data_IF_007539296031
#
_entry.id   IF_007539296031
#
_cell.length_a   1.000
_cell.length_b   1.000
_cell.length_c   1.000
_cell.angle_alpha   90.00
_cell.angle_beta   90.00
_cell.angle_gamma   90.00
#
_symmetry.space_group_name_H-M   'P 1'
#
loop_
_entity.id
_entity.type
_entity.pdbx_description
1 polymer ?
#
# COMPACT_ATOMS: atom_id res chain seq x y z
N UNK A 1 -46.17 -61.04 -10.22
CA UNK A 1 -45.82 -61.83 -8.93
C UNK A 1 -45.57 -61.55 -7.81
N UNK A 2 -47.01 -60.99 -7.17
CA UNK A 2 -47.72 -61.66 -6.13
C UNK A 2 -47.00 -62.23 -4.72
N UNK A 3 -46.74 -61.96 -4.03
CA UNK A 3 -48.42 -61.71 -2.51
C UNK A 3 -47.58 -61.16 -1.37
N UNK A 4 -48.15 -59.99 -0.73
CA UNK A 4 -49.09 -60.26 0.25
C UNK A 4 -48.55 -60.81 1.68
N UNK A 5 -49.07 -60.59 2.63
CA UNK A 5 -49.97 -59.92 3.50
C UNK A 5 -49.48 -60.76 4.97
N UNK A 6 -49.53 -59.67 5.94
CA UNK A 6 -50.83 -59.14 6.65
C UNK A 6 -51.07 -59.30 8.47
N UNK A 7 -51.34 -58.11 9.13
CA UNK A 7 -51.91 -57.77 10.30
C UNK A 7 -51.81 -58.91 11.46
N UNK A 8 -51.96 -58.42 12.68
CA UNK A 8 -52.72 -58.39 13.56
C UNK A 8 -52.17 -57.54 15.04
N UNK A 9 -52.48 -56.77 15.81
CA UNK A 9 -53.78 -56.17 16.78
C UNK A 9 -53.60 -56.76 17.86
N UNK A 10 -53.41 -55.95 19.44
CA UNK A 10 -53.79 -55.81 20.36
C UNK A 10 -54.29 -57.07 20.98
N UNK A 11 -54.33 -56.97 22.71
CA UNK A 11 -54.77 -55.48 23.63
C UNK A 11 -53.98 -55.85 25.01
N UNK A 12 -54.18 -54.45 25.30
CA UNK A 12 -54.47 -54.12 26.56
C UNK A 12 -54.26 -54.61 27.93
N UNK A 13 -53.56 -54.48 28.70
CA UNK A 13 -53.71 -54.25 30.15
C UNK A 13 -53.32 -53.68 31.01
N UNK A 14 -54.42 -53.01 31.96
CA UNK A 14 -54.29 -51.57 33.31
C UNK A 14 -54.14 -52.22 34.41
N UNK A 15 -53.00 -52.02 35.23
CA UNK A 15 -53.07 -51.90 36.96
C UNK A 15 -52.74 -51.17 37.19
N UNK A 16 -53.10 -50.47 38.26
CA UNK A 16 -53.12 -49.16 38.88
C UNK A 16 -52.16 -48.74 39.83
N UNK A 17 -51.37 -47.61 40.14
CA UNK A 17 -50.42 -47.43 40.88
C UNK A 17 -50.81 -47.42 42.58
N UNK A 18 -49.35 -47.26 43.17
CA UNK A 18 -49.48 -46.09 44.22
C UNK A 18 -48.02 -45.57 44.43
N UNK A 19 -48.70 -44.19 44.82
CA UNK A 19 -47.86 -43.38 45.27
C UNK A 19 -46.42 -43.43 45.85
N UNK A 20 -45.39 -42.95 45.30
CA UNK A 20 -43.87 -42.62 46.14
C UNK A 20 -43.98 -40.92 45.62
N UNK A 21 -43.43 -40.29 47.08
CA UNK A 21 -42.95 -38.86 46.79
C UNK A 21 -42.02 -38.20 46.18
N UNK A 22 -42.09 -37.44 45.94
CA UNK A 22 -41.05 -35.94 45.82
C UNK A 22 -39.42 -36.41 46.29
N UNK A 23 -39.06 -35.97 45.00
CA UNK A 23 -37.55 -35.51 45.45
C UNK A 23 -37.25 -35.03 44.03
N UNK A 24 -37.38 -33.45 43.79
CA UNK A 24 -37.04 -32.85 42.90
C UNK A 24 -35.61 -32.53 42.88
N UNK A 25 -34.67 -33.17 41.95
CA UNK A 25 -33.25 -32.59 42.16
C UNK A 25 -33.35 -31.56 40.94
N UNK A 26 -33.30 -30.05 41.17
CA UNK A 26 -33.11 -28.71 40.64
C UNK A 26 -31.42 -29.28 39.78
N UNK A 27 -31.66 -29.37 38.49
CA UNK A 27 -30.01 -29.98 37.71
C UNK A 27 -30.12 -28.44 37.04
N UNK A 28 -29.32 -27.74 37.83
CA UNK A 28 -28.70 -26.23 37.36
C UNK A 28 -27.61 -26.52 36.54
N UNK A 29 -28.03 -26.47 34.92
CA UNK A 29 -27.62 -26.45 33.92
C UNK A 29 -26.57 -25.05 33.69
N UNK A 30 -25.48 -25.18 34.49
CA UNK A 30 -24.56 -23.74 34.32
C UNK A 30 -24.28 -23.30 32.59
N UNK A 31 -25.03 -23.19 31.97
CA UNK A 31 -24.59 -22.71 30.76
C UNK A 31 -23.51 -21.67 30.53
N UNK A 32 -22.22 -22.12 30.90
CA UNK A 32 -20.83 -21.57 30.90
C UNK A 32 -21.16 -20.91 29.50
N UNK A 33 -21.93 -19.46 29.25
CA UNK A 33 -21.49 -19.08 28.04
C UNK A 33 -20.13 -19.16 27.86
N UNK A 34 -19.38 -19.66 27.30
CA UNK A 34 -17.74 -19.27 26.27
C UNK A 34 -18.11 -18.27 25.67
N UNK A 35 -16.66 -17.54 26.44
CA UNK A 35 -16.78 -16.19 25.29
C UNK A 35 -16.08 -16.08 24.58
N UNK A 36 -17.17 -16.07 23.33
CA UNK A 36 -16.91 -15.85 22.41
C UNK A 36 -15.09 -14.91 21.73
N UNK A 37 -14.42 -15.68 21.45
CA UNK A 37 -13.02 -15.13 21.34
C UNK A 37 -13.39 -13.63 20.61
N UNK A 38 -12.90 -12.24 21.45
CA UNK A 38 -13.44 -10.94 20.53
C UNK A 38 -12.56 -11.15 18.90
N UNK A 39 -13.18 -10.78 18.50
CA UNK A 39 -12.75 -10.95 16.80
C UNK A 39 -11.92 -10.25 16.95
N UNK A 40 -10.19 -10.39 16.47
CA UNK A 40 -9.35 -9.50 16.60
C UNK A 40 -9.77 -8.58 15.84
N UNK A 41 -9.93 -7.12 16.21
CA UNK A 41 -10.27 -6.24 15.40
C UNK A 41 -8.96 -5.96 14.76
N UNK A 42 -9.34 -5.95 13.31
CA UNK A 42 -8.52 -5.63 12.15
C UNK A 42 -7.59 -3.55 12.14
N UNK A 43 -6.79 -3.96 11.26
CA UNK A 43 -6.09 -2.55 11.40
C UNK A 43 -7.08 -1.06 11.69
N UNK A 44 -6.95 -0.55 12.83
CA UNK A 44 -7.97 0.68 12.98
C UNK A 44 -7.57 2.07 11.67
N UNK A 45 -6.73 1.77 11.72
CA UNK A 45 -6.81 2.61 10.30
C UNK A 45 -6.33 2.36 8.84
N UNK A 46 -7.34 1.97 8.00
CA UNK A 46 -7.60 1.93 6.88
C UNK A 46 -7.41 2.91 6.37
N UNK A 47 -6.43 3.23 5.19
CA UNK A 47 -6.41 4.31 4.29
C UNK A 47 -4.99 4.09 3.39
N UNK A 48 -4.59 4.92 2.79
CA UNK A 48 -3.43 5.10 2.06
C UNK A 48 -2.18 6.54 2.51
N UNK A 49 -0.96 6.26 1.71
CA UNK A 49 -0.39 7.36 2.04
C UNK A 49 -0.64 8.37 0.92
N UNK A 50 -0.42 9.45 0.89
CA UNK A 50 -1.40 10.52 0.25
C UNK A 50 -0.66 11.55 -0.77
N UNK A 51 -0.39 11.46 -1.60
CA UNK A 51 -0.06 12.98 -2.51
C UNK A 51 -1.27 13.34 -3.71
N UNK A 52 -1.87 14.07 -3.60
CA UNK A 52 -2.78 14.58 -4.59
C UNK A 52 -3.21 15.89 -4.50
N UNK A 53 -4.58 15.27 -4.94
CA UNK A 53 -5.62 17.15 -5.17
C UNK A 53 -6.58 16.84 -4.42
N UNK A 54 -7.50 17.60 -4.68
CA UNK A 54 -8.76 17.68 -4.11
C UNK A 54 -9.41 16.75 -4.80
N UNK A 55 -9.47 16.57 -6.04
CA UNK A 55 -10.26 14.94 -6.80
C UNK A 55 -9.68 14.07 -6.14
N UNK A 56 -8.28 13.49 -5.93
CA UNK A 56 -8.00 12.59 -5.24
C UNK A 56 -8.03 11.95 -4.32
N UNK A 57 -8.31 13.39 -3.19
CA UNK A 57 -8.96 12.95 -1.90
C UNK A 57 -9.70 12.44 -1.73
N UNK A 58 -10.92 12.95 -2.48
CA UNK A 58 -12.60 12.96 -2.98
C UNK A 58 -12.29 11.16 -3.43
N UNK A 59 -11.97 10.48 -4.16
CA UNK A 59 -12.07 9.84 -4.62
C UNK A 59 -11.53 8.17 -3.49
N UNK A 60 -10.58 9.11 -2.64
CA UNK A 60 -9.87 7.98 -1.95
C UNK A 60 -11.04 7.72 -0.78
N UNK A 61 -11.67 8.67 -0.31
CA UNK A 61 -12.84 9.02 0.58
C UNK A 61 -14.04 8.01 -0.52
N UNK A 62 -14.32 8.36 -0.84
CA UNK A 62 -15.42 7.30 -1.94
C UNK A 62 -14.79 6.24 -1.56
N UNK A 63 -13.65 5.53 -1.94
CA UNK A 63 -13.11 4.60 -2.05
C UNK A 63 -13.18 3.63 -0.51
N UNK A 64 -13.64 4.33 0.39
CA UNK A 64 -13.38 3.67 1.62
C UNK A 64 -12.39 4.05 3.02
N UNK A 65 -11.49 4.75 2.35
CA UNK A 65 -10.53 5.33 3.15
C UNK A 65 -10.64 6.20 4.49
N UNK A 66 -10.35 5.67 5.78
CA UNK A 66 -10.73 6.75 6.63
C UNK A 66 -9.54 7.23 7.52
N UNK A 67 -8.89 7.23 6.96
CA UNK A 67 -7.41 7.96 7.64
C UNK A 67 -6.28 7.87 5.93
N UNK A 68 -6.27 9.04 6.21
CA UNK A 68 -4.95 9.27 5.07
C UNK A 68 -3.40 9.74 6.07
N UNK A 69 -1.94 9.10 5.40
CA UNK A 69 -0.73 9.70 5.82
C UNK A 69 -0.53 10.56 5.00
N UNK A 70 0.25 11.48 5.53
CA UNK A 70 0.72 13.04 4.63
C UNK A 70 2.12 13.51 5.45
N UNK A 71 3.10 13.45 4.28
CA UNK A 71 4.61 13.47 4.88
C UNK A 71 5.14 14.43 5.64
N UNK A 72 4.74 16.01 4.91
CA UNK A 72 5.44 17.05 5.65
C UNK A 72 4.12 18.22 6.12
N UNK A 73 4.90 18.98 6.50
CA UNK A 73 4.17 20.74 6.95
C UNK A 73 2.90 21.21 5.79
N UNK A 74 3.91 21.01 4.29
CA UNK A 74 3.14 21.91 3.11
C UNK A 74 1.97 20.76 2.72
N UNK A 75 1.71 20.06 3.53
CA UNK A 75 0.35 18.88 3.41
C UNK A 75 -0.73 19.02 4.36
N UNK A 76 -0.62 20.29 4.95
CA UNK A 76 -1.75 20.89 6.23
C UNK A 76 -2.57 21.66 4.97
N UNK A 77 -3.18 21.90 3.85
CA UNK A 77 -4.07 21.77 3.21
C UNK A 77 -5.03 21.13 3.36
N UNK A 78 -4.49 19.76 3.57
CA UNK A 78 -5.37 18.81 3.76
C UNK A 78 -6.80 18.38 5.06
N UNK A 79 -6.08 18.80 5.91
CA UNK A 79 -6.55 18.88 7.02
C UNK A 79 -8.00 19.33 6.66
N UNK A 80 -8.30 20.21 6.31
CA UNK A 80 -9.74 20.96 6.41
C UNK A 80 -10.62 19.80 5.64
N UNK A 81 -9.65 19.84 4.29
CA UNK A 81 -10.46 18.94 3.38
C UNK A 81 -10.70 17.30 3.76
N UNK A 82 -9.69 16.85 4.48
CA UNK A 82 -10.01 15.47 4.85
C UNK A 82 -11.04 15.76 6.49
N UNK A 83 -11.47 16.64 6.94
CA UNK A 83 -12.45 16.87 7.69
C UNK A 83 -13.50 16.94 7.11
N UNK A 84 -13.53 17.77 6.08
CA UNK A 84 -14.88 17.93 5.48
C UNK A 84 -15.52 16.29 5.02
N UNK A 85 -14.63 15.87 4.66
CA UNK A 85 -15.01 14.26 3.70
C UNK A 85 -14.77 13.31 4.89
N UNK A 86 -14.83 13.32 6.40
CA UNK A 86 -14.92 12.54 7.46
C UNK A 86 -13.32 11.62 7.64
N UNK A 87 -12.59 11.87 6.96
CA UNK A 87 -11.49 11.59 7.20
C UNK A 87 -10.41 11.85 8.38
N UNK A 88 -9.65 10.99 8.77
CA UNK A 88 -8.70 11.56 10.00
C UNK A 88 -7.05 11.51 8.76
N UNK A 89 -6.20 12.40 9.35
CA UNK A 89 -5.25 12.61 8.97
C UNK A 89 -4.01 11.82 10.34
N UNK A 90 -3.22 10.88 10.07
CA UNK A 90 -1.72 10.87 10.16
C UNK A 90 -0.77 12.25 9.56
N UNK A 91 -0.41 12.88 10.29
CA UNK A 91 0.20 13.82 9.86
C UNK A 91 1.56 14.23 10.22
N UNK A 92 2.42 14.30 9.04
CA UNK A 92 3.65 14.25 8.84
C UNK A 92 4.14 15.67 9.04
N UNK A 93 5.58 15.25 10.08
CA UNK A 93 6.31 16.21 10.59
C UNK A 93 7.95 15.84 9.61
N UNK A 94 8.53 17.04 9.18
CA UNK A 94 9.55 16.65 8.24
C UNK A 94 10.64 16.68 9.38
N UNK A 95 11.72 15.73 9.05
CA UNK A 95 13.27 15.37 9.75
C UNK A 95 14.11 15.89 8.86
N UNK A 96 15.14 16.52 8.97
CA UNK A 96 15.85 16.25 7.61
C UNK A 96 16.23 15.30 7.59
N UNK A 97 16.95 14.88 6.62
CA UNK A 97 18.05 13.59 6.45
C UNK A 97 19.40 13.92 6.32
N UNK A 98 20.41 13.22 7.07
CA UNK A 98 22.14 12.97 6.79
C UNK A 98 21.97 12.77 5.16
N UNK A 99 21.57 12.37 4.61
CA UNK A 99 21.49 12.03 3.05
C UNK A 99 21.73 12.98 2.32
N UNK A 100 20.66 13.91 2.98
CA UNK A 100 20.46 15.10 2.52
C UNK A 100 21.16 16.62 3.02
N UNK A 101 22.21 16.28 3.61
CA UNK A 101 23.33 16.94 4.17
C UNK A 101 23.15 17.76 5.60
N UNK A 102 21.95 17.48 6.31
CA UNK A 102 21.75 17.42 7.90
C UNK A 102 22.63 16.82 8.55
N UNK A 103 23.68 17.42 9.03
CA UNK A 103 24.70 17.09 9.98
C UNK A 103 23.97 17.13 11.60
N UNK A 104 24.04 15.74 12.08
CA UNK A 104 23.39 15.66 13.10
C UNK A 104 24.00 15.77 14.46
N UNK A 105 25.58 16.58 14.07
CA UNK A 105 25.87 17.30 15.11
C UNK A 105 26.15 18.78 14.72
N UNK A 106 25.29 19.47 13.94
CA UNK A 106 25.26 21.08 13.81
C UNK A 106 23.85 21.49 14.57
N UNK A 107 24.24 21.62 16.27
CA UNK A 107 23.26 22.04 16.91
C UNK A 107 22.47 23.20 16.53
N UNK A 108 22.99 24.10 15.25
CA UNK A 108 21.80 25.26 15.03
C UNK A 108 21.21 24.76 14.31
N UNK A 109 21.48 23.89 13.28
CA UNK A 109 20.29 23.43 12.54
C UNK A 109 19.46 22.41 12.91
N UNK A 110 19.48 21.46 13.93
CA UNK A 110 18.90 20.90 14.90
C UNK A 110 17.60 21.62 15.83
N UNK A 111 17.97 22.86 16.29
CA UNK A 111 17.54 24.00 16.70
C UNK A 111 16.25 24.36 15.72
N UNK A 112 16.90 24.77 15.19
CA UNK A 112 15.96 25.25 13.65
C UNK A 112 14.81 24.96 13.62
N UNK A 113 15.20 23.09 13.05
CA UNK A 113 14.09 22.17 12.70
C UNK A 113 12.92 22.10 14.05
N UNK A 114 13.69 21.98 15.37
CA UNK A 114 12.59 21.67 15.99
C UNK A 114 12.01 23.37 16.61
N UNK A 115 12.23 23.95 16.26
CA UNK A 115 11.17 25.44 15.98
C UNK A 115 10.28 25.45 15.27
N UNK A 116 11.19 24.71 13.87
CA UNK A 116 10.01 24.50 12.71
C UNK A 116 8.96 23.71 13.48
N UNK A 117 9.07 22.53 13.57
CA UNK A 117 7.87 21.73 14.36
C UNK A 117 7.37 22.10 15.36
N UNK A 118 7.85 22.54 16.04
CA UNK A 118 7.16 23.15 17.35
C UNK A 118 6.19 23.76 16.88
N UNK A 119 6.71 25.04 16.41
CA UNK A 119 5.64 26.53 15.36
C UNK A 119 4.27 25.31 14.61
N UNK A 120 4.64 24.59 13.88
CA UNK A 120 3.62 23.50 13.29
C UNK A 120 2.48 22.86 14.40
N UNK A 121 3.36 22.54 15.45
CA UNK A 121 2.07 21.64 16.19
C UNK A 121 1.58 22.13 16.67
N UNK A 122 2.02 23.83 17.52
CA UNK A 122 1.28 24.37 18.21
C UNK A 122 -0.17 25.17 17.32
N UNK A 123 0.15 25.37 15.96
CA UNK A 123 -0.93 25.91 15.21
C UNK A 123 -1.50 25.00 14.73
N UNK A 124 -1.46 23.65 15.05
CA UNK A 124 -2.21 22.53 14.31
C UNK A 124 -2.93 21.17 15.47
N UNK A 125 -2.55 21.30 16.60
CA UNK A 125 -2.93 20.08 17.56
C UNK A 125 -4.18 20.27 18.22
N UNK A 126 -5.03 20.93 18.10
CA UNK A 126 -6.17 21.62 18.24
C UNK A 126 -7.48 20.83 16.84
N UNK A 127 -6.59 20.28 15.85
CA UNK A 127 -6.92 20.35 14.90
C UNK A 127 -7.54 18.76 14.52
N UNK A 128 -9.27 18.20 14.33
CA UNK A 128 -9.97 17.86 14.52
C UNK A 128 -9.65 16.08 13.68
N UNK A 129 -9.31 16.59 12.36
CA UNK A 129 -8.90 15.13 11.17
C UNK A 129 -7.67 14.84 11.91
N UNK A 130 -6.21 15.40 12.93
CA UNK A 130 -5.26 14.97 13.39
C UNK A 130 -5.64 13.83 14.34
N UNK A 131 -5.01 12.50 13.94
CA UNK A 131 -5.39 11.18 15.19
C UNK A 131 -4.06 11.03 15.49
N UNK A 132 -2.33 11.15 14.74
CA UNK A 132 -0.72 11.23 15.30
C UNK A 132 -0.39 12.51 14.56
N UNK A 133 0.68 12.00 15.20
CA UNK A 133 2.06 12.39 14.43
C UNK A 133 3.21 12.20 14.01
N UNK A 134 3.43 11.80 12.77
CA UNK A 134 4.37 10.86 12.06
C UNK A 134 5.39 12.08 11.87
N UNK A 135 6.82 11.63 13.05
CA UNK A 135 8.06 12.10 13.06
C UNK A 135 9.18 11.75 12.36
N UNK A 136 9.14 12.47 11.11
CA UNK A 136 10.07 12.34 10.22
C UNK A 136 10.06 10.76 9.76
N UNK A 137 10.75 10.50 8.51
CA UNK A 137 10.35 8.69 7.44
C UNK A 137 12.06 8.32 6.81
N UNK A 138 12.01 7.47 7.01
CA UNK A 138 12.82 6.80 6.77
C UNK A 138 14.53 7.69 6.89
N UNK A 139 14.82 8.48 8.23
CA UNK A 139 15.68 9.59 8.18
C UNK A 139 17.03 8.61 8.26
N UNK A 140 17.02 7.31 8.96
CA UNK A 140 18.57 6.66 8.89
C UNK A 140 18.74 6.05 7.66
N UNK A 141 18.04 6.24 6.40
CA UNK A 141 18.38 5.78 4.75
C UNK A 141 19.58 6.13 4.57
N UNK A 142 20.33 5.44 4.21
CA UNK A 142 22.17 5.68 3.89
C UNK A 142 23.04 5.51 4.60
N UNK A 143 22.45 5.70 5.77
CA UNK A 143 23.12 5.33 7.19
C UNK A 143 23.61 4.04 7.69
N UNK A 144 25.01 3.92 8.03
CA UNK A 144 25.61 2.78 8.50
C UNK A 144 24.75 2.58 9.75
N UNK A 145 25.31 3.49 10.60
CA UNK A 145 24.46 3.40 12.33
C UNK A 145 23.13 4.19 12.17
N UNK A 146 21.98 3.13 12.32
CA UNK A 146 20.94 3.97 12.43
C UNK A 146 20.63 4.89 13.61
N UNK A 147 21.37 4.46 14.95
CA UNK A 147 21.22 5.05 15.84
C UNK A 147 21.11 6.76 16.24
N UNK A 148 21.88 7.34 15.53
CA UNK A 148 22.06 8.96 15.88
C UNK A 148 20.44 9.71 15.34
N UNK A 149 20.80 9.08 13.98
CA UNK A 149 19.06 9.66 13.52
C UNK A 149 18.15 9.11 14.03
N UNK A 150 17.99 7.65 14.56
CA UNK A 150 16.93 7.64 15.41
C UNK A 150 16.74 8.18 16.84
N UNK A 151 18.09 9.10 17.44
CA UNK A 151 17.48 9.24 18.56
C UNK A 151 17.11 10.72 18.66
N UNK A 152 17.78 11.64 17.68
CA UNK A 152 17.21 12.43 17.02
C UNK A 152 15.56 12.84 16.88
N UNK A 153 15.47 11.44 15.85
CA UNK A 153 13.71 11.35 15.78
C UNK A 153 13.00 11.26 17.40
N UNK A 154 13.23 10.42 17.80
CA UNK A 154 12.83 10.14 19.18
C UNK A 154 12.47 11.57 20.07
N UNK A 155 14.36 12.51 20.19
CA UNK A 155 14.13 13.83 20.70
C UNK A 155 12.87 14.62 20.48
N UNK A 156 12.89 14.68 18.91
CA UNK A 156 11.53 15.59 18.61
C UNK A 156 10.48 15.19 18.98
N UNK A 157 10.24 13.57 18.92
CA UNK A 157 9.37 13.22 19.41
C UNK A 157 8.52 13.44 20.90
N UNK A 158 9.51 13.44 21.74
CA UNK A 158 9.41 14.07 23.49
C UNK A 158 9.28 15.30 23.02
N UNK A 159 9.80 15.93 21.66
CA UNK A 159 8.92 17.57 22.21
C UNK A 159 7.48 18.10 21.57
N UNK A 160 7.35 16.85 20.26
CA UNK A 160 5.85 16.96 20.19
C UNK A 160 5.10 16.29 21.34
N UNK A 161 4.89 15.59 22.07
CA UNK A 161 4.07 14.91 23.35
C UNK A 161 4.43 15.87 24.06
N UNK A 162 5.04 16.60 24.53
CA UNK A 162 5.32 17.63 25.30
C UNK A 162 3.73 19.19 24.50
N UNK A 163 4.06 19.26 23.83
CA UNK A 163 2.90 19.66 23.18
C UNK A 163 1.86 19.42 23.07
N UNK A 164 1.39 18.51 22.17
CA UNK A 164 0.34 17.78 22.10
C UNK A 164 0.31 16.42 23.06
N UNK A 165 0.06 16.04 24.22
CA UNK A 165 0.06 15.19 24.70
C UNK A 165 -1.49 13.63 24.45
N UNK A 166 -2.39 14.71 23.76
CA UNK A 166 -3.48 13.73 23.78
C UNK A 166 -3.23 13.08 22.54
N UNK A 167 -2.48 12.78 21.45
CA UNK A 167 -2.05 12.22 20.44
C UNK A 167 -0.89 11.61 20.26
N UNK A 168 -0.67 10.53 19.41
CA UNK A 168 0.31 9.41 19.74
C UNK A 168 1.58 10.32 18.28
N UNK A 169 2.97 10.17 19.11
CA UNK A 169 3.88 10.43 17.79
C UNK A 169 3.97 8.96 17.04
N UNK A 170 4.50 8.90 15.94
CA UNK A 170 4.79 7.66 15.02
C UNK A 170 5.98 7.96 14.63
N UNK A 171 7.41 7.08 14.74
CA UNK A 171 8.77 7.33 13.99
C UNK A 171 8.51 5.91 12.76
N UNK A 172 8.71 6.72 11.74
CA UNK A 172 8.87 5.79 10.54
C UNK A 172 10.26 5.10 10.29
N UNK A 173 10.43 4.07 9.87
CA UNK A 173 11.75 3.57 9.25
C UNK A 173 11.48 3.12 7.98
N UNK A 174 12.68 2.56 7.68
CA UNK A 174 12.57 1.64 6.24
C UNK A 174 12.45 0.20 6.87
N UNK A 175 12.17 -0.61 5.77
CA UNK A 175 12.06 -1.95 5.76
C UNK A 175 13.78 -2.20 6.21
N UNK A 176 13.93 -2.94 7.14
CA UNK A 176 15.18 -3.00 7.91
C UNK A 176 15.66 -4.49 8.16
N UNK A 177 17.16 -4.91 8.50
CA UNK A 177 17.15 -6.31 9.33
C UNK A 177 16.68 -6.60 10.81
N UNK A 178 16.30 -7.83 10.94
CA UNK A 178 16.46 -8.16 12.15
C UNK A 178 16.90 -7.47 13.94
N UNK A 179 18.35 -7.55 13.14
CA UNK A 179 19.26 -6.54 14.23
C UNK A 179 19.27 -5.03 13.93
N UNK A 180 18.76 -4.51 13.19
CA UNK A 180 18.22 -3.09 13.27
C UNK A 180 16.73 -3.22 14.16
N UNK A 181 16.11 -3.88 14.14
CA UNK A 181 14.93 -4.54 14.59
C UNK A 181 14.92 -4.00 16.40
N UNK A 182 16.01 -5.13 16.74
CA UNK A 182 15.95 -5.13 17.82
C UNK A 182 16.99 -4.24 18.79
N UNK A 183 17.48 -3.05 17.85
CA UNK A 183 17.82 -1.50 18.26
C UNK A 183 16.71 -1.06 18.38
N UNK A 184 15.79 -1.00 17.79
CA UNK A 184 14.55 -0.53 18.23
C UNK A 184 13.59 -0.72 19.38
N UNK A 185 13.82 -1.75 19.46
CA UNK A 185 13.23 -2.44 20.50
C UNK A 185 13.18 -1.46 22.24
N UNK A 186 14.92 -1.45 22.13
CA UNK A 186 15.52 -0.82 23.56
C UNK A 186 15.77 0.55 22.83
N UNK A 187 15.16 1.13 21.84
CA UNK A 187 15.19 2.90 21.73
C UNK A 187 13.74 3.10 21.91
N UNK A 188 14.32 4.91 21.42
CA UNK A 188 13.14 5.54 21.32
C UNK A 188 11.68 5.50 21.98
N UNK A 189 12.06 6.02 23.31
CA UNK A 189 10.88 5.69 24.53
C UNK A 189 9.84 6.96 23.96
N UNK A 190 10.17 8.10 23.57
CA UNK A 190 9.18 8.66 23.31
C UNK A 190 8.12 8.98 21.88
N UNK A 191 8.49 8.04 21.72
CA UNK A 191 8.02 6.96 20.19
C UNK A 191 6.49 6.47 20.54
N UNK A 192 5.68 6.41 20.31
CA UNK A 192 4.54 5.24 20.81
C UNK A 192 4.05 4.50 19.85
N UNK A 193 4.09 4.95 18.53
CA UNK A 193 3.74 4.32 17.42
C UNK A 193 5.21 3.74 16.25
N UNK A 194 5.14 2.41 16.15
CA UNK A 194 6.80 2.49 14.97
C UNK A 194 5.73 2.35 13.96
N UNK A 195 6.18 3.47 12.80
CA UNK A 195 6.30 2.88 11.58
C UNK A 195 6.91 2.48 11.05
N UNK A 196 6.83 1.31 9.82
CA UNK A 196 7.35 0.39 8.95
C UNK A 196 7.24 1.17 7.74
N UNK A 197 8.23 1.08 6.54
CA UNK A 197 7.29 0.95 5.18
C UNK A 197 7.87 -0.27 4.54
N UNK A 198 6.94 -0.77 4.19
CA UNK A 198 7.08 -2.37 3.71
C UNK A 198 6.96 -2.64 1.82
N UNK A 199 7.59 -3.36 1.72
CA UNK A 199 7.56 -3.67 -0.27
C UNK A 199 7.85 -5.09 -0.04
N UNK A 200 7.19 -5.68 -1.23
CA UNK A 200 7.33 -7.27 -1.67
C UNK A 200 6.86 -8.15 -0.53
N UNK A 201 7.62 -9.41 -0.22
CA UNK A 201 7.63 -10.43 0.49
C UNK A 201 7.83 -10.01 1.71
N UNK A 202 8.65 -8.51 2.22
CA UNK A 202 8.62 -8.37 3.94
C UNK A 202 7.25 -8.07 4.73
N UNK A 203 6.40 -7.92 3.96
CA UNK A 203 4.90 -7.57 4.97
C UNK A 203 4.62 -8.67 5.41
N UNK A 204 5.12 -10.11 4.96
CA UNK A 204 4.31 -11.91 5.15
C UNK A 204 4.96 -12.08 6.37
N UNK A 205 6.91 -11.74 6.50
CA UNK A 205 7.65 -11.94 7.34
C UNK A 205 7.38 -10.97 8.54
N UNK A 206 6.42 -9.94 8.75
CA UNK A 206 6.85 -9.15 9.45
C UNK A 206 6.25 -9.28 10.67
N UNK A 207 4.88 -10.43 11.46
CA UNK A 207 4.93 -10.94 12.44
C UNK A 207 5.95 -11.13 13.16
N UNK A 208 6.65 -12.43 12.58
CA UNK A 208 7.86 -13.25 13.00
C UNK A 208 9.15 -12.23 13.19
N UNK A 209 9.13 -11.36 12.58
CA UNK A 209 10.19 -10.38 12.98
C UNK A 209 10.27 -9.17 14.08
N UNK A 210 8.84 -9.08 13.98
CA UNK A 210 8.53 -8.68 15.11
C UNK A 210 8.86 -8.79 16.62
N UNK A 211 7.53 -10.40 16.26
CA UNK A 211 8.38 -11.08 17.75
C UNK A 211 9.69 -11.26 18.14
N UNK A 212 10.36 -11.94 17.03
CA UNK A 212 12.29 -12.29 17.30
C UNK A 212 13.06 -10.92 17.92
N UNK A 213 12.80 -9.45 17.19
CA UNK A 213 13.04 -8.53 17.63
C UNK A 213 12.78 -7.71 19.27
N UNK A 214 11.95 -8.50 19.88
CA UNK A 214 10.65 -8.02 20.96
C UNK A 214 10.88 -6.75 20.74
N UNK A 215 10.17 -6.26 19.79
CA UNK A 215 9.22 -4.98 19.70
C UNK A 215 7.64 -5.29 19.86
N UNK A 216 7.64 -4.62 21.27
CA UNK A 216 6.43 -4.65 21.59
C UNK A 216 5.13 -3.47 21.46
N UNK A 217 5.62 -2.14 20.98
CA UNK A 217 5.30 -1.16 20.56
C UNK A 217 3.82 -1.81 19.64
N UNK A 218 2.88 -1.11 19.10
CA UNK A 218 1.88 -1.00 18.24
C UNK A 218 2.52 -0.58 16.95
N UNK A 219 2.33 -1.27 15.77
CA UNK A 219 3.23 -1.47 14.82
C UNK A 219 1.68 -0.64 13.90
N UNK A 220 2.39 0.49 12.47
CA UNK A 220 2.03 0.68 11.57
C UNK A 220 2.69 0.09 10.34
N UNK A 221 2.02 -0.22 9.21
CA UNK A 221 2.59 -0.62 8.03
C UNK A 221 2.44 1.12 7.53
N UNK A 222 3.24 1.74 7.01
CA UNK A 222 3.29 3.60 7.06
C UNK A 222 3.42 3.55 5.49
N UNK A 223 4.09 2.66 5.17
CA UNK A 223 4.19 2.66 3.23
C UNK A 223 3.93 0.65 2.97
N UNK A 224 2.91 0.56 2.33
CA UNK A 224 3.36 -0.81 1.74
C UNK A 224 3.09 -1.18 -0.05
N UNK A 225 3.87 -0.88 -0.23
CA UNK A 225 4.02 -1.17 -1.88
C UNK A 225 4.25 -3.00 -2.07
N UNK A 226 3.75 -3.00 -3.34
CA UNK A 226 4.25 -4.24 -3.78
C UNK A 226 5.44 -5.24 -4.72
N UNK A 227 6.12 -4.25 -4.98
CA UNK A 227 7.73 -4.39 -5.43
C UNK A 227 8.41 -3.53 -5.36
N UNK A 228 9.20 -3.23 -4.65
CA UNK A 228 10.13 -1.79 -4.76
C UNK A 228 11.47 -1.93 -6.01
N UNK A 229 11.27 -0.77 -6.76
CA UNK A 229 12.60 -1.38 -8.11
C UNK A 229 13.88 -1.84 -7.64
N UNK A 230 14.43 -1.09 -6.61
CA UNK A 230 15.60 -2.08 -6.02
C UNK A 230 15.81 -3.55 -5.18
N UNK A 231 14.08 -4.11 -5.99
CA UNK A 231 14.33 -5.61 -5.69
C UNK A 231 13.39 -6.28 -6.88
N UNK A 232 13.44 -5.53 -7.51
CA UNK A 232 12.65 -6.30 -8.70
C UNK A 232 14.42 -6.56 -9.94
N UNK A 233 13.56 -7.77 -10.21
CA UNK A 233 14.46 -8.74 -11.41
C UNK A 233 15.02 -7.42 -12.66
N UNK A 234 16.20 -7.34 -12.94
CA UNK A 234 16.37 -6.69 -14.14
C UNK A 234 16.58 -7.42 -15.35
N UNK A 235 16.51 -7.07 -16.67
CA UNK A 235 16.93 -6.86 -17.64
C UNK A 235 18.90 -7.08 -18.28
N UNK A 236 19.45 -8.02 -19.00
CA UNK A 236 20.79 -7.92 -19.09
C UNK A 236 21.24 -6.13 -19.32
N UNK A 237 20.40 -5.29 -19.58
CA UNK A 237 20.92 -4.10 -19.73
C UNK A 237 20.81 -3.30 -18.68
N UNK A 238 20.54 -3.74 -17.49
CA UNK A 238 20.03 -3.26 -15.51
C UNK A 238 18.26 -2.86 -15.59
N UNK A 239 17.96 -2.17 -17.09
CA UNK A 239 16.28 -2.17 -16.89
C UNK A 239 15.66 -2.98 -15.61
N UNK A 240 15.01 -2.45 -14.82
CA UNK A 240 14.12 -2.77 -13.80
C UNK A 240 12.75 -3.45 -14.71
N UNK A 241 12.03 -4.87 -14.39
CA UNK A 241 10.65 -5.40 -14.64
C UNK A 241 10.01 -5.37 -13.69
N UNK A 242 8.73 -4.51 -14.46
CA UNK A 242 7.85 -3.83 -13.22
C UNK A 242 6.63 -4.88 -13.56
N UNK A 243 5.91 -4.54 -12.42
CA UNK A 243 4.84 -5.51 -12.05
C UNK A 243 3.58 -5.06 -13.13
N UNK A 244 2.53 -5.63 -13.46
CA UNK A 244 1.12 -5.38 -14.12
C UNK A 244 0.57 -4.72 -13.04
N UNK A 245 -0.59 -3.55 -13.47
CA UNK A 245 -1.37 -3.34 -12.36
C UNK A 245 -1.96 -4.65 -11.79
N UNK A 246 -2.63 -5.91 -12.56
CA UNK A 246 -2.97 -7.16 -11.72
C UNK A 246 -1.84 -7.73 -11.13
N UNK A 247 -1.06 -7.68 -11.19
CA UNK A 247 0.12 -8.24 -10.31
C UNK A 247 0.13 -7.52 -9.09
N UNK A 248 0.17 -6.05 -9.08
CA UNK A 248 0.32 -5.63 -7.67
C UNK A 248 -1.00 -5.19 -6.94
N UNK A 249 -2.07 -5.54 -7.93
CA UNK A 249 -3.59 -5.39 -7.33
C UNK A 249 -3.59 -6.89 -6.14
N UNK A 250 -3.21 -8.07 -7.10
CA UNK A 250 -3.82 -9.31 -6.21
C UNK A 250 -2.47 -9.09 -5.02
N UNK A 251 -1.20 -8.82 -5.11
CA UNK A 251 -0.24 -8.58 -4.20
C UNK A 251 -1.17 -7.76 -2.68
N UNK A 252 -1.24 -6.68 -3.26
CA UNK A 252 -2.37 -5.99 -2.38
C UNK A 252 -3.25 -6.46 -1.06
N UNK A 253 -4.26 -7.46 -1.84
CA UNK A 253 -5.41 -8.01 -1.69
C UNK A 253 -4.39 -9.53 -0.81
N UNK A 254 -3.58 -10.02 -0.75
CA UNK A 254 -2.50 -10.93 -0.19
C UNK A 254 -2.47 -9.97 1.13
N UNK A 255 -1.51 -9.06 0.85
CA UNK A 255 -1.07 -8.20 1.70
C UNK A 255 -1.96 -7.70 3.05
N UNK A 256 -2.74 -7.10 2.81
CA UNK A 256 -3.79 -6.39 3.67
C UNK A 256 -4.58 -7.98 4.08
N UNK A 257 -4.73 -8.25 3.52
CA UNK A 257 -5.55 -9.80 4.48
C UNK A 257 -4.56 -10.55 5.54
N UNK A 258 -2.90 -10.80 5.35
CA UNK A 258 -2.41 -10.67 6.27
C UNK A 258 -2.32 -9.91 7.55
N UNK A 259 -1.96 -8.77 7.00
CA UNK A 259 -2.18 -7.53 7.68
C UNK A 259 -3.33 -7.31 8.44
N UNK A 260 -4.04 -7.73 8.12
CA UNK A 260 -5.82 -7.62 9.20
C UNK A 260 -5.78 -8.72 10.31
N UNK A 261 -5.02 -9.66 9.76
CA UNK A 261 -4.87 -10.83 10.97
C UNK A 261 -4.09 -10.67 12.23
N UNK A 262 -2.96 -9.89 11.98
CA UNK A 262 -2.14 -9.32 12.97
C UNK A 262 -2.56 -8.19 13.69
N UNK A 263 -2.69 -8.61 15.06
CA UNK A 263 -3.53 -7.52 16.12
C UNK A 263 -2.42 -6.68 16.41
N UNK A 264 -1.25 -6.56 16.28
CA UNK A 264 -0.15 -5.71 16.65
C UNK A 264 0.03 -4.21 15.75
N UNK A 265 -0.72 -4.87 14.36
CA UNK A 265 -0.91 -3.86 13.09
C UNK A 265 -2.29 -3.18 13.17
N UNK A 266 -1.56 -1.84 13.76
CA UNK A 266 -2.53 -0.87 14.01
C UNK A 266 -3.21 -0.12 12.94
N UNK A 267 -2.80 0.09 11.66
CA UNK A 267 -2.65 1.02 10.55
C UNK A 267 -1.89 0.39 9.18
N UNK A 268 -2.45 0.46 8.15
CA UNK A 268 -1.95 0.11 6.77
C UNK A 268 -1.87 0.96 6.15
N UNK A 269 -1.13 1.60 5.03
CA UNK A 269 -1.07 3.00 3.95
C UNK A 269 -0.55 2.19 3.02
N UNK A 270 -1.28 1.77 2.11
CA UNK A 270 -0.69 1.22 0.80
C UNK A 270 0.20 2.73 0.00
N UNK A 271 1.40 2.57 -0.95
CA UNK A 271 2.01 3.60 -1.20
C UNK A 271 1.92 3.10 -2.56
N UNK A 272 1.66 4.22 -3.42
CA UNK A 272 0.61 6.26 -2.89
C UNK A 272 -0.73 5.98 -3.82
N UNK A 273 -1.18 6.80 -2.71
CA UNK A 273 -2.70 7.12 -3.67
C UNK A 273 -2.18 8.75 -3.91
N UNK A 274 -2.05 8.42 -5.67
CA UNK A 274 -1.68 9.43 -6.20
C UNK A 274 -0.66 8.92 -7.19
N UNK A 275 -0.50 9.83 -8.57
CA UNK A 275 0.42 9.74 -9.33
C UNK A 275 2.12 9.98 -9.09
N UNK A 276 2.96 9.29 -8.99
CA UNK A 276 4.20 9.71 -8.68
C UNK A 276 5.04 8.48 -10.03
N UNK A 277 6.56 9.63 -10.04
CA UNK A 277 7.68 9.51 -11.19
C UNK A 277 8.55 9.07 -9.88
N UNK A 278 8.68 7.64 -10.19
CA UNK A 278 9.56 6.71 -9.11
C UNK A 278 10.16 5.73 -10.38
N UNK A 279 11.44 5.76 -10.70
CA UNK A 279 11.68 4.78 -11.96
C UNK A 279 10.98 4.39 -13.17
N UNK A 280 9.08 4.62 -12.76
CA UNK A 280 8.31 5.13 -14.21
C UNK A 280 7.29 5.73 -13.18
N UNK A 281 6.41 6.06 -14.26
CA UNK A 281 5.37 6.77 -13.91
C UNK A 281 4.06 5.76 -13.03
N UNK A 282 4.25 4.70 -13.42
CA UNK A 282 3.38 3.43 -13.12
C UNK A 282 3.67 2.69 -11.69
N UNK A 283 5.12 3.04 -10.94
CA UNK A 283 5.56 2.19 -10.15
C UNK A 283 4.85 2.03 -9.09
N UNK A 284 4.68 3.01 -8.35
CA UNK A 284 3.83 3.20 -7.26
C UNK A 284 2.70 3.67 -6.66
N UNK A 285 2.84 4.89 -8.17
CA UNK A 285 1.76 5.32 -8.35
C UNK A 285 0.03 4.68 -8.16
N UNK A 286 -0.74 4.41 -7.29
CA UNK A 286 -1.80 3.91 -7.42
C UNK A 286 -3.08 4.07 -8.58
N UNK A 287 -2.95 6.04 -8.45
CA UNK A 287 -3.40 6.30 -9.77
C UNK A 287 -2.23 7.07 -11.15
N UNK A 288 -2.73 7.22 -11.69
CA UNK A 288 -2.29 7.66 -12.92
C UNK A 288 -2.60 8.99 -13.29
N UNK A 289 -1.56 10.28 -13.72
CA UNK A 289 -1.43 11.42 -13.75
C UNK A 289 -2.80 12.31 -14.24
N UNK A 290 -3.61 11.58 -14.70
CA UNK A 290 -4.85 11.97 -15.09
C UNK A 290 -6.33 11.55 -14.33
N UNK A 291 -5.33 10.89 -13.05
CA UNK A 291 -6.48 10.21 -12.14
C UNK A 291 -7.08 9.22 -12.29
N UNK A 292 -7.09 9.02 -13.32
CA UNK A 292 -7.43 7.30 -13.72
C UNK A 292 -7.25 6.19 -12.39
N UNK A 293 -8.51 5.52 -11.93
CA UNK A 293 -8.22 4.76 -10.91
C UNK A 293 -7.80 3.42 -11.60
N UNK A 294 -6.59 2.60 -10.73
CA UNK A 294 -6.14 1.38 -11.63
C UNK A 294 -6.79 -0.14 -10.80
N UNK A 295 -6.69 -0.78 -10.96
CA UNK A 295 -6.73 -2.52 -10.41
C UNK A 295 -6.15 -2.44 -8.88
N UNK A 296 -5.59 -1.52 -8.51
CA UNK A 296 -4.80 -1.41 -7.06
C UNK A 296 -6.09 -0.99 -6.60
N UNK A 297 -6.59 0.19 -6.74
CA UNK A 297 -7.12 1.09 -6.09
C UNK A 297 -9.03 0.06 -6.18
N UNK A 298 -8.89 -1.09 -7.14
CA UNK A 298 -10.40 -1.53 -6.87
C UNK A 298 -9.86 -2.55 -5.70
N UNK A 299 -8.91 -3.30 -5.69
CA UNK A 299 -8.32 -3.77 -4.50
C UNK A 299 -8.04 -3.51 -2.90
N UNK A 300 -7.72 -2.27 -3.28
CA UNK A 300 -7.93 -1.61 -1.74
C UNK A 300 -9.57 -0.63 -1.79
N UNK A 301 -10.46 -0.76 -2.34
CA UNK A 301 -11.95 -0.75 -2.02
C UNK A 301 -12.54 -1.76 -1.51
N UNK A 302 -12.48 -3.21 -2.39
CA UNK A 302 -12.31 -4.52 -2.12
C UNK A 302 -12.12 -4.72 -0.48
N UNK A 303 -11.02 -4.24 -0.19
CA UNK A 303 -10.47 -4.59 1.42
C UNK A 303 -11.20 -3.69 2.51
N UNK A 304 -11.80 -2.36 1.74
CA UNK A 304 -12.11 -1.68 3.05
C UNK A 304 -14.19 -1.74 2.98
N UNK A 305 -14.21 -3.17 2.33
CA UNK A 305 -15.82 -2.84 2.20
C UNK A 305 -16.72 -2.27 1.55
N UNK A 306 -15.73 -1.71 0.56
CA UNK A 306 -16.47 -0.55 -0.22
C UNK A 306 -16.86 -1.11 -1.72
N UNK A 307 -18.28 -1.61 -1.88
CA UNK A 307 -18.55 -1.86 -3.45
C UNK A 307 -18.45 -0.84 -4.46
N UNK A 308 -17.50 -1.57 -5.74
CA UNK A 308 -17.53 -0.68 -7.10
C UNK A 308 -18.58 -0.95 -8.01
N UNK A 309 -18.64 0.34 -8.36
CA UNK A 309 -19.44 0.57 -9.28
C UNK A 309 -18.93 0.36 -10.32
N UNK A 310 -18.14 0.54 -11.06
CA UNK A 310 -16.84 0.22 -12.02
C UNK A 310 -15.77 -0.80 -11.89
N UNK A 311 -15.46 -1.64 -12.40
CA UNK A 311 -14.28 -2.22 -12.35
C UNK A 311 -12.97 -1.94 -13.55
N UNK A 312 -11.67 -1.67 -12.99
CA UNK A 312 -10.64 -1.88 -13.83
C UNK A 312 -10.41 -2.75 -14.49
N UNK A 313 -9.90 -2.85 -16.00
CA UNK A 313 -9.74 -3.69 -16.94
C UNK A 313 -8.96 -4.22 -16.55
N UNK A 314 -8.96 -5.91 -16.63
CA UNK A 314 -7.92 -6.85 -16.03
C UNK A 314 -7.00 -7.41 -17.54
N UNK A 315 -5.43 -6.58 -17.19
CA UNK A 315 -4.49 -7.23 -18.02
C UNK A 315 -3.93 -8.88 -17.84
N UNK A 316 -4.44 -10.10 -18.42
CA UNK A 316 -3.93 -10.80 -18.50
C UNK A 316 -2.85 -11.22 -18.84
N UNK A 317 -2.11 -10.70 -19.99
CA UNK A 317 -0.89 -11.23 -20.80
C UNK A 317 -0.16 -9.44 -21.52
N UNK A 318 1.16 -9.66 -21.55
CA UNK A 318 1.83 -8.61 -21.96
C UNK A 318 2.89 -9.20 -23.16
N UNK A 319 3.30 -8.93 -24.11
CA UNK A 319 4.37 -9.50 -24.81
C UNK A 319 5.10 -8.66 -25.91
N UNK A 320 6.69 -8.73 -26.15
CA UNK A 320 7.23 -7.29 -27.03
C UNK A 320 7.70 -9.25 -28.20
N UNK A 321 7.74 -8.39 -29.29
CA UNK A 321 8.12 -9.46 -30.32
C UNK A 321 9.94 -9.64 -29.74
N UNK A 322 10.61 -8.87 -29.47
CA UNK A 322 12.14 -8.49 -28.84
C UNK A 322 12.30 -8.27 -27.68
N UNK A 323 13.38 -8.73 -27.26
CA UNK A 323 14.08 -7.21 -25.92
C UNK A 323 15.29 -6.79 -26.38
N UNK A 324 15.82 -6.58 -27.73
CA UNK A 324 16.64 -5.99 -28.34
C UNK A 324 16.12 -6.15 -29.74
N UNK A 325 16.55 -4.58 -30.97
CA UNK A 325 16.09 -4.06 -31.50
C UNK A 325 17.22 -3.33 -32.29
N UNK A 326 17.10 -3.81 -33.51
CA UNK A 326 18.16 -3.01 -34.44
C UNK A 326 17.51 -1.43 -34.45
N UNK A 327 18.25 -0.25 -34.59
CA UNK A 327 17.41 1.12 -35.09
C UNK A 327 16.58 1.04 -36.09
N UNK A 328 15.27 1.47 -36.17
CA UNK A 328 14.90 1.65 -37.00
C UNK A 328 13.78 0.18 -37.45
N UNK A 329 14.23 -1.12 -36.74
CA UNK A 329 13.89 -2.74 -36.85
C UNK A 329 12.14 -2.62 -36.72
N UNK A 330 10.84 -3.51 -36.88
CA UNK A 330 9.89 -3.29 -37.01
C UNK A 330 9.76 -3.91 -35.29
N UNK A 331 8.99 -3.55 -34.27
CA UNK A 331 8.71 -3.64 -32.78
C UNK A 331 7.32 -4.32 -33.41
N UNK A 332 6.45 -5.29 -32.89
CA UNK A 332 5.23 -5.43 -32.82
C UNK A 332 4.96 -6.16 -30.87
N UNK A 333 4.29 -5.16 -30.15
CA UNK A 333 3.61 -6.04 -28.92
C UNK A 333 2.70 -6.27 -29.44
N UNK A 334 1.56 -6.60 -28.01
CA UNK A 334 0.28 -6.82 -27.79
C UNK A 334 0.12 -6.86 -26.11
N UNK A 335 -0.72 -6.57 -26.03
CA UNK A 335 -1.85 -7.17 -24.86
C UNK A 335 -3.13 -7.59 -24.47
N UNK A 336 -3.06 -8.67 -24.12
CA UNK A 336 -4.63 -9.19 -23.78
C UNK A 336 -5.01 -8.89 -22.18
N UNK A 337 -6.44 -8.34 -22.50
CA UNK A 337 -6.87 -7.34 -21.64
C UNK A 337 -8.20 -7.68 -21.92
N UNK A 338 -8.86 -8.03 -20.66
CA UNK A 338 -10.22 -8.13 -20.21
C UNK A 338 -10.73 -6.77 -19.54
N UNK A 339 -12.49 -6.27 -20.03
CA UNK A 339 -13.42 -5.38 -19.14
C UNK A 339 -14.00 -6.55 -18.32
N UNK A 340 -14.22 -6.15 -16.92
CA UNK A 340 -14.75 -6.53 -16.16
C UNK A 340 -16.78 -6.03 -16.05
N UNK A 341 -16.99 -5.22 -17.06
CA UNK A 341 -18.03 -4.44 -17.00
C UNK A 341 -18.71 -4.32 -18.60
N UNK A 342 -17.86 -5.73 -19.32
CA UNK A 342 -18.48 -5.84 -20.49
C UNK A 342 -18.72 -4.68 -21.49
N UNK A 343 -17.81 -3.48 -21.22
CA UNK A 343 -17.38 -2.73 -22.15
C UNK A 343 -16.28 -2.42 -23.10
N UNK A 344 -15.83 -2.02 -24.12
CA UNK A 344 -15.13 -1.73 -24.95
C UNK A 344 -14.25 -0.83 -24.38
N UNK A 345 -12.95 -1.73 -24.52
CA UNK A 345 -11.79 -1.05 -24.08
C UNK A 345 -11.08 -0.34 -25.30
N UNK A 346 -9.94 1.02 -24.44
CA UNK A 346 -9.25 1.34 -25.46
C UNK A 346 -7.87 1.10 -25.01
N UNK A 347 -6.85 1.14 -26.06
CA UNK A 347 -5.43 0.45 -25.52
C UNK A 347 -4.21 2.11 -25.87
N UNK A 348 -3.68 2.42 -25.28
CA UNK A 348 -2.62 3.83 -25.36
C UNK A 348 -1.33 3.36 -25.34
N UNK A 349 -0.21 3.20 -26.13
CA UNK A 349 1.02 2.40 -26.40
C UNK A 349 1.83 4.11 -26.24
N UNK A 350 2.52 3.93 -25.69
CA UNK A 350 3.74 5.55 -25.16
C UNK A 350 4.92 4.72 -24.88
N UNK A 351 6.15 4.95 -26.31
CA UNK A 351 7.09 4.45 -26.03
C UNK A 351 7.93 6.11 -24.86
N UNK A 352 8.86 5.52 -24.31
CA UNK A 352 9.86 6.49 -23.31
C UNK A 352 11.42 6.19 -23.25
N UNK A 353 12.01 7.14 -23.12
CA UNK A 353 13.53 6.86 -23.13
C UNK A 353 13.40 5.86 -21.61
N UNK A 354 14.22 4.88 -20.89
CA UNK A 354 14.73 4.57 -19.49
C UNK A 354 14.89 6.02 -18.90
N UNK A 355 14.35 5.64 -17.92
CA UNK A 355 15.05 6.43 -16.88
C UNK A 355 16.08 6.40 -15.90
N UNK A 356 17.15 7.61 -16.28
CA UNK A 356 18.38 7.91 -15.77
C UNK A 356 18.53 8.74 -14.30
N UNK A 357 17.38 9.14 -14.31
CA UNK A 357 17.39 10.34 -13.20
C UNK A 357 16.78 9.00 -11.93
N UNK A 358 17.94 8.21 -11.21
CA UNK A 358 17.34 7.56 -9.95
C UNK A 358 17.58 7.92 -8.90
N UNK A 359 16.93 8.40 -7.81
CA UNK A 359 16.87 8.81 -6.19
C UNK A 359 16.57 7.97 -5.39
N UNK A 360 17.07 7.86 -4.31
CA UNK A 360 16.79 7.59 -3.29
C UNK A 360 15.85 7.48 -2.50
N UNK A 361 15.52 6.73 -1.88
CA UNK A 361 14.47 7.12 -0.32
C UNK A 361 13.10 7.74 -1.19
N UNK A 362 12.90 7.31 -2.63
CA UNK A 362 11.02 8.63 -3.02
C UNK A 362 11.65 9.74 -3.43
N UNK A 363 12.66 10.26 -3.52
CA UNK A 363 12.85 11.40 -4.10
C UNK A 363 12.67 11.91 -5.15
N UNK A 364 12.11 13.08 -5.59
CA UNK A 364 11.90 13.39 -6.29
C UNK A 364 12.38 13.28 -7.91
N UNK A 365 11.43 12.54 -9.09
CA UNK A 365 12.76 12.04 -10.07
C UNK A 365 12.05 12.75 -11.18
N UNK A 366 13.10 13.02 -12.39
CA UNK A 366 12.58 13.89 -13.73
C UNK A 366 11.77 12.35 -14.35
N UNK A 367 10.63 12.60 -14.64
CA UNK A 367 9.87 12.18 -15.63
C UNK A 367 10.31 12.13 -17.30
N UNK A 368 11.04 10.47 -17.82
CA UNK A 368 11.80 10.12 -19.08
C UNK A 368 10.97 10.83 -20.24
N UNK A 369 11.87 11.60 -21.32
CA UNK A 369 11.52 11.68 -22.45
C UNK A 369 10.27 10.69 -23.11
N UNK A 370 9.18 11.37 -23.76
CA UNK A 370 7.90 10.33 -24.73
C UNK A 370 9.48 10.12 -26.04
N UNK A 371 9.17 9.35 -26.61
CA UNK A 371 10.03 9.37 -27.84
C UNK A 371 8.56 8.55 -28.94
N UNK A 372 8.55 9.74 -30.35
CA UNK A 372 7.76 9.54 -31.19
C UNK A 372 8.13 8.79 -31.89
N UNK A 373 7.85 7.54 -32.32
CA UNK A 373 7.78 6.62 -32.68
C UNK A 373 7.01 6.57 -34.19
N UNK A 374 7.05 6.10 -35.68
CA UNK A 374 6.49 5.53 -36.31
C UNK A 374 5.53 4.47 -36.14
N UNK A 375 4.11 4.45 -35.66
CA UNK A 375 2.97 3.57 -35.70
C UNK A 375 3.10 2.79 -36.95
N UNK A 376 3.37 1.75 -37.28
CA UNK A 376 2.81 0.94 -38.47
C UNK A 376 1.48 0.54 -38.54
N UNK A 377 0.65 0.66 -37.41
CA UNK A 377 -0.74 -0.01 -37.32
C UNK A 377 -0.93 -0.40 -35.12
N UNK A 378 -2.18 -0.37 -35.41
CA UNK A 378 -2.88 -0.41 -33.45
C UNK A 378 -4.05 -0.93 -34.06
N UNK A 379 -4.61 -2.81 -33.33
CA UNK A 379 -5.87 -2.68 -33.75
C UNK A 379 -5.71 -3.66 -32.51
N UNK A 380 -7.07 -4.19 -31.85
CA UNK A 380 -7.72 -5.33 -31.20
C UNK A 380 -6.49 -5.73 -29.91
N UNK A 381 -5.66 -4.51 -29.24
CA UNK A 381 -4.64 -4.83 -28.08
C UNK A 381 -3.22 -5.28 -28.85
N UNK A 382 -3.37 -4.98 -30.17
CA UNK A 382 -1.88 -5.08 -31.15
C UNK A 382 -1.39 -3.63 -31.07
N UNK A 383 0.13 -3.36 -31.38
CA UNK A 383 0.89 -2.55 -31.72
C UNK A 383 1.85 -3.09 -32.70
N UNK A 384 2.04 -2.32 -33.71
CA UNK A 384 3.68 -2.47 -34.88
C UNK A 384 4.10 -1.04 -34.87
N UNK A 385 5.33 -0.72 -34.62
CA UNK A 385 5.95 0.57 -34.67
C UNK A 385 7.52 0.33 -35.02
N UNK A 386 7.69 1.78 -35.83
CA UNK A 386 9.27 1.26 -35.86
C UNK A 386 10.40 1.83 -34.37
N UNK A 387 11.59 0.84 -33.99
CA UNK A 387 12.03 1.27 -33.21
C UNK A 387 13.05 2.54 -33.37
N UNK A 388 13.27 3.37 -31.72
CA UNK A 388 13.90 4.50 -31.91
C UNK A 388 15.14 4.16 -32.94
N UNK A 389 15.41 5.76 -33.77
CA UNK A 389 17.08 5.40 -34.55
C UNK A 389 18.01 5.51 -33.54
N UNK A 390 17.77 6.28 -32.70
CA UNK A 390 19.33 6.35 -31.56
C UNK A 390 19.47 4.49 -30.44
N UNK A 391 20.73 4.72 -30.94
CA UNK A 391 20.65 3.32 -29.41
C UNK A 391 20.24 3.89 -28.42
N UNK A 392 19.84 3.13 -27.84
CA UNK A 392 19.45 3.17 -25.73
C UNK A 392 18.54 2.21 -25.51
N UNK A 393 18.40 2.48 -23.88
CA UNK A 393 17.46 1.33 -23.50
C UNK A 393 16.02 2.15 -23.59
N UNK A 394 14.66 1.59 -23.90
CA UNK A 394 13.73 2.37 -23.80
C UNK A 394 12.49 1.73 -23.08
N UNK A 395 11.20 1.69 -22.96
CA UNK A 395 10.18 1.12 -22.71
C UNK A 395 9.06 1.44 -23.02
N UNK A 396 8.61 0.80 -23.65
CA UNK A 396 6.58 0.39 -24.15
C UNK A 396 5.54 0.12 -23.33
N UNK A 397 5.24 1.97 -22.48
CA UNK A 397 4.14 1.71 -21.64
C UNK A 397 2.63 1.36 -22.50
N UNK A 398 2.10 0.53 -21.45
CA UNK A 398 0.32 0.13 -22.13
C UNK A 398 -0.56 0.62 -21.30
N UNK A 399 -1.33 1.34 -21.38
CA UNK A 399 -2.50 2.05 -20.48
C UNK A 399 -3.92 1.28 -20.95
N UNK A 400 -4.42 0.29 -20.69
CA UNK A 400 -5.93 -0.23 -21.20
C UNK A 400 -7.14 0.83 -20.41
N UNK A 401 -8.24 1.63 -20.90
CA UNK A 401 -8.66 1.85 -20.14
C UNK A 401 -10.29 1.32 -20.41
N UNK A 402 -10.78 1.20 -19.40
CA UNK A 402 -12.50 0.94 -19.09
C UNK A 402 -13.42 1.97 -18.74
N UNK A 403 -14.72 1.87 -18.76
CA UNK A 403 -15.48 2.62 -17.83
C UNK A 403 -15.06 3.12 -16.81
N UNK A 404 -16.11 4.41 -16.55
CA UNK A 404 -15.88 4.74 -14.92
C UNK A 404 -14.44 5.63 -14.58
N UNK A 405 -13.61 5.95 -15.69
CA UNK A 405 -11.94 6.91 -15.32
C UNK A 405 -11.28 5.21 -14.90
N UNK A 406 -11.12 4.23 -15.09
CA UNK A 406 -10.64 3.14 -14.63
C UNK A 406 -9.54 2.28 -15.67
N UNK A 407 -8.28 2.19 -15.52
CA UNK A 407 -7.36 1.98 -15.85
C UNK A 407 -6.30 0.42 -15.52
N UNK A 408 -6.19 -0.14 -16.62
CA UNK A 408 -4.52 -1.35 -16.09
C UNK A 408 -3.48 -0.62 -16.48
N UNK A 409 -2.29 -0.74 -16.39
CA UNK A 409 -1.11 -0.83 -16.30
C UNK A 409 0.03 -1.86 -16.75
N UNK A 410 0.81 -1.65 -17.88
CA UNK A 410 1.76 -2.44 -18.14
C UNK A 410 3.35 -1.58 -19.02
N UNK A 411 4.09 -2.66 -18.68
CA UNK A 411 5.25 -1.60 -19.45
C UNK A 411 6.54 -3.06 -19.98
N UNK A 412 6.86 -2.74 -20.82
CA UNK A 412 8.07 -3.60 -21.57
C UNK A 412 9.07 -2.68 -21.90
N UNK A 413 10.30 -3.08 -21.22
CA UNK A 413 11.52 -2.84 -21.48
C UNK A 413 12.63 -3.06 -22.10
N UNK A 414 12.74 -2.64 -23.22
CA UNK A 414 13.92 -2.91 -24.31
C UNK A 414 15.03 -2.42 -24.71
N UNK A 415 15.53 -2.56 -25.48
CA UNK A 415 16.87 -1.87 -26.23
C UNK A 415 16.98 -2.11 -27.92
N UNK A 416 17.39 -0.61 -27.72
CA UNK A 416 18.07 -0.48 -29.04
C UNK A 416 19.29 -0.42 -29.50
N UNK A 417 19.96 -1.02 -30.00
CA UNK A 417 21.27 -1.11 -30.37
C UNK A 417 21.74 -1.81 -32.25
N UNK A 418 23.11 -1.46 -32.19
CA UNK A 418 23.62 -1.14 -33.82
C UNK A 418 23.67 -2.66 -33.65
N UNK A 419 23.77 -3.53 -34.73
CA UNK A 419 24.07 -5.27 -35.04
C UNK A 419 26.04 -4.69 -34.63
N UNK A 420 26.38 -5.77 -34.49
CA UNK A 420 27.73 -5.40 -33.89
C UNK A 420 28.79 -4.87 -35.48
#
# INVERSE_FOLDING_TARGET
>A
MAIMSTTRVHPLFCWRSPAWRHLAAALVLSLSAGAVPAQVAGPQWQGAAFEGDRAALTRLAEAGARVIRVYRESDAWVLDEAQARGLKVVMGLWVGHPRHGLRLDDGAALRAQEEDIRRFVMRYRSHPAIIAWGVGNEVETGEADPMPAWREVDRLAGVVKKLDPARPTMMVVADTSLDRLKLLADCCANVDLLGINLYAGAVFDLPQRLRSAGITKPVVVAELGALGQWQAGRKPWGAPVELTSRQKADFYRKALAALHAEPQVRGVFPFLWGAKQEQTATWHGLLLADGSLTEMTDALAEAWGRPLLHRAPTILGVGISADVFEPGARVSAGVDARSADDVRLSTEWVVRAEATDLRLGGDKEAAPARIDVPLLGSDNGQVSFLAPKQPGAYRLFITVRGAGGKAATANLPFLVRAAP
#
